data_IF_036519492107
#
_entry.id   IF_036519492107
#
_cell.length_a   1.000
_cell.length_b   1.000
_cell.length_c   1.000
_cell.angle_alpha   90.00
_cell.angle_beta   90.00
_cell.angle_gamma   90.00
#
_symmetry.space_group_name_H-M   'P 1'
#
loop_
_entity.id
_entity.type
_entity.pdbx_description
1 polymer ?
#
# COMPACT_ATOMS: atom_id res chain seq x y z
N UNK A 1 -43.73 -22.55 -20.30
CA UNK A 1 -43.76 -22.14 -18.23
C UNK A 1 -42.91 -22.38 -17.89
N UNK A 2 -41.92 -21.81 -17.23
CA UNK A 2 -41.07 -22.45 -16.55
C UNK A 2 -41.80 -21.65 -14.79
N UNK A 3 -42.02 -22.39 -13.87
CA UNK A 3 -42.72 -21.81 -12.13
C UNK A 3 -42.00 -20.76 -11.62
N UNK A 4 -42.97 -19.71 -11.65
CA UNK A 4 -42.17 -18.36 -10.69
C UNK A 4 -41.72 -18.81 -9.22
N UNK A 5 -41.97 -19.96 -8.88
CA UNK A 5 -40.89 -20.82 -7.23
C UNK A 5 -39.46 -20.63 -7.65
N UNK A 6 -39.20 -21.41 -9.31
CA UNK A 6 -38.26 -21.53 -9.21
C UNK A 6 -36.71 -20.73 -9.70
N UNK A 7 -37.75 -19.78 -9.81
CA UNK A 7 -36.67 -17.95 -10.18
C UNK A 7 -35.98 -17.41 -8.87
N UNK A 8 -36.97 -17.86 -7.93
CA UNK A 8 -36.35 -17.38 -6.04
C UNK A 8 -35.54 -17.85 -6.21
N UNK A 9 -35.24 -19.13 -6.21
CA UNK A 9 -34.43 -19.88 -5.64
C UNK A 9 -33.00 -19.66 -6.40
N UNK A 10 -33.27 -19.47 -7.26
CA UNK A 10 -31.50 -19.37 -8.41
C UNK A 10 -30.75 -17.98 -8.04
N UNK A 11 -31.95 -17.53 -7.08
CA UNK A 11 -31.27 -15.53 -6.72
C UNK A 11 -30.60 -15.21 -5.45
N UNK A 12 -30.87 -16.62 -4.97
CA UNK A 12 -30.02 -16.38 -3.69
C UNK A 12 -28.58 -17.28 -3.78
N UNK A 13 -27.91 -16.49 -4.40
CA UNK A 13 -26.77 -16.76 -4.16
C UNK A 13 -25.90 -16.27 -3.04
N UNK A 14 -25.36 -16.90 -2.16
CA UNK A 14 -25.36 -16.62 -1.17
C UNK A 14 -23.92 -16.04 -1.49
N UNK A 15 -23.75 -14.75 -1.61
CA UNK A 15 -22.28 -13.89 -1.36
C UNK A 15 -21.40 -15.05 -0.91
N UNK A 16 -20.67 -15.57 -1.53
CA UNK A 16 -19.94 -16.20 -0.90
C UNK A 16 -18.47 -15.30 -0.73
N UNK A 17 -18.48 -14.49 0.42
CA UNK A 17 -17.40 -13.17 0.45
C UNK A 17 -16.36 -13.77 0.04
N UNK A 18 -15.53 -13.38 -1.50
CA UNK A 18 -14.35 -14.20 -1.63
C UNK A 18 -13.23 -13.51 -0.43
N UNK A 19 -12.42 -14.41 0.01
CA UNK A 19 -11.29 -13.98 1.09
C UNK A 19 -10.43 -12.93 -0.12
N UNK A 20 -9.97 -11.66 0.81
CA UNK A 20 -10.06 -10.51 0.00
C UNK A 20 -8.41 -10.59 0.12
N UNK A 21 -7.50 -10.33 -0.93
CA UNK A 21 -6.21 -10.08 -0.66
C UNK A 21 -5.50 -8.74 -0.60
N UNK A 22 -4.49 -8.85 0.15
CA UNK A 22 -3.51 -7.92 0.77
C UNK A 22 -2.22 -8.11 0.52
N UNK A 23 -1.31 -7.69 -0.50
CA UNK A 23 0.07 -6.87 -0.92
C UNK A 23 0.67 -6.37 0.04
N UNK A 24 1.67 -7.19 0.77
CA UNK A 24 2.63 -6.32 1.34
C UNK A 24 3.85 -5.99 1.19
N UNK A 25 4.23 -5.18 1.01
CA UNK A 25 5.41 -4.41 0.46
C UNK A 25 6.57 -4.50 1.80
N UNK A 26 7.74 -5.04 1.43
CA UNK A 26 8.96 -4.60 1.97
C UNK A 26 8.66 -5.51 3.45
N UNK A 27 7.90 -6.40 3.75
CA UNK A 27 7.07 -7.30 4.73
C UNK A 27 8.53 -7.34 6.21
N UNK A 28 9.74 -7.85 5.81
CA UNK A 28 10.80 -7.89 6.19
C UNK A 28 11.40 -7.20 6.92
N UNK A 29 11.43 -5.78 6.17
CA UNK A 29 11.62 -4.16 6.99
C UNK A 29 10.69 -3.31 7.14
N UNK A 30 10.96 -2.55 8.49
CA UNK A 30 11.15 -3.10 9.91
C UNK A 30 10.98 -4.81 9.83
N UNK A 31 11.52 -4.87 11.41
CA UNK A 31 11.84 -6.42 11.68
C UNK A 31 10.48 -6.92 12.51
N UNK A 32 9.58 -5.53 12.25
CA UNK A 32 8.10 -5.75 13.50
C UNK A 32 6.99 -5.81 13.01
N UNK A 33 7.07 -5.73 11.22
CA UNK A 33 6.28 -5.94 10.68
C UNK A 33 5.55 -6.97 10.36
N UNK A 34 6.17 -8.37 10.47
CA UNK A 34 5.11 -9.47 10.62
C UNK A 34 3.75 -9.27 11.82
N UNK A 35 4.05 -8.54 12.56
CA UNK A 35 3.01 -8.38 13.17
C UNK A 35 1.76 -7.58 12.56
N UNK A 36 1.77 -7.05 12.23
CA UNK A 36 0.62 -6.16 10.61
C UNK A 36 0.61 -7.64 9.57
N UNK A 37 1.07 -8.12 9.30
CA UNK A 37 0.94 -8.90 8.74
C UNK A 37 0.13 -10.54 9.34
N UNK A 38 0.58 -10.57 10.86
CA UNK A 38 0.09 -11.49 11.32
C UNK A 38 -1.58 -11.57 11.44
N UNK A 39 -1.85 -9.94 11.87
CA UNK A 39 -3.07 -9.48 12.53
C UNK A 39 -4.05 -9.05 11.14
N UNK A 40 -3.60 -9.06 9.91
CA UNK A 40 -4.30 -9.22 8.61
C UNK A 40 -4.99 -10.35 8.82
N UNK A 41 -4.01 -11.51 8.82
CA UNK A 41 -4.22 -13.13 8.95
C UNK A 41 -4.89 -13.63 9.42
N UNK A 42 -4.80 -13.24 10.22
CA UNK A 42 -6.06 -13.31 12.01
C UNK A 42 -7.86 -12.85 11.64
N UNK A 43 -7.60 -11.68 10.38
CA UNK A 43 -8.82 -11.16 10.07
C UNK A 43 -8.87 -11.95 8.84
N UNK A 44 -8.33 -12.92 8.63
CA UNK A 44 -9.07 -13.49 7.08
C UNK A 44 -8.54 -13.46 6.35
N UNK A 45 -7.86 -12.37 5.85
CA UNK A 45 -7.70 -11.84 4.72
C UNK A 45 -6.26 -12.97 4.38
N UNK A 46 -6.13 -12.47 3.00
CA UNK A 46 -4.43 -13.34 1.82
C UNK A 46 -3.75 -12.28 2.34
N UNK A 47 -2.27 -12.52 3.12
CA UNK A 47 -2.02 -11.55 3.11
C UNK A 47 -0.09 -12.48 2.20
N UNK A 48 0.15 -11.65 1.11
CA UNK A 48 1.10 -11.97 -0.03
C UNK A 48 2.08 -11.27 0.48
N UNK A 49 3.20 -11.29 0.82
CA UNK A 49 4.42 -10.41 0.83
C UNK A 49 5.42 -10.44 -0.79
N UNK A 50 5.57 -8.60 -0.61
CA UNK A 50 6.55 -9.27 -2.10
C UNK A 50 8.11 -8.04 -1.11
N UNK A 51 9.32 -8.43 -1.18
CA UNK A 51 10.23 -8.05 -0.73
C UNK A 51 11.75 -8.64 -1.64
N UNK A 52 12.80 -8.13 -0.97
CA UNK A 52 14.28 -8.70 -1.73
C UNK A 52 15.06 -9.35 -0.88
N UNK A 53 14.96 -9.60 0.14
CA UNK A 53 15.06 -10.83 0.93
C UNK A 53 15.35 -12.55 0.58
N UNK A 54 16.16 -12.93 0.91
CA UNK A 54 15.70 -14.40 0.89
C UNK A 54 14.98 -14.89 1.49
N UNK A 55 13.96 -15.93 0.93
CA UNK A 55 13.41 -17.13 1.68
C UNK A 55 13.66 -17.27 3.04
N UNK A 56 14.61 -18.03 3.24
CA UNK A 56 15.84 -18.77 3.98
C UNK A 56 15.43 -17.53 4.92
N UNK A 57 16.09 -16.60 4.94
CA UNK A 57 16.29 -15.78 5.63
C UNK A 57 15.45 -14.94 5.91
N UNK A 58 14.33 -14.92 6.08
CA UNK A 58 12.78 -14.60 6.93
C UNK A 58 12.90 -14.96 8.14
N UNK A 59 12.25 -14.09 9.36
CA UNK A 59 11.92 -14.91 10.59
C UNK A 59 10.82 -15.82 10.32
N UNK A 60 10.63 -16.54 10.62
CA UNK A 60 9.70 -17.84 10.91
C UNK A 60 8.51 -17.10 11.73
N UNK A 61 8.41 -16.14 12.17
CA UNK A 61 7.47 -15.33 12.73
C UNK A 61 6.56 -14.78 11.06
N UNK A 62 7.37 -14.25 10.59
CA UNK A 62 6.79 -13.26 9.35
C UNK A 62 6.69 -14.66 8.40
N UNK A 63 7.67 -15.29 8.27
CA UNK A 63 6.96 -16.80 7.44
C UNK A 63 5.30 -17.30 7.76
N UNK A 64 5.11 -17.37 8.38
CA UNK A 64 3.85 -17.76 9.39
C UNK A 64 2.60 -17.10 9.26
N UNK A 65 3.07 -15.75 9.41
CA UNK A 65 2.10 -14.51 8.79
C UNK A 65 2.30 -14.45 7.71
N UNK A 66 2.32 -15.04 6.37
CA UNK A 66 2.19 -14.55 5.34
C UNK A 66 1.40 -16.04 4.16
N UNK A 67 0.93 -15.65 3.66
CA UNK A 67 0.00 -17.09 2.63
C UNK A 67 1.09 -17.46 1.37
N UNK A 68 1.81 -16.18 0.88
CA UNK A 68 2.83 -16.23 -0.19
C UNK A 68 3.55 -15.24 -0.23
N UNK A 69 5.10 -15.37 -0.52
CA UNK A 69 6.26 -14.83 -0.40
C UNK A 69 6.91 -14.67 -2.29
N UNK A 70 6.79 -13.52 -2.27
CA UNK A 70 7.41 -13.24 -4.03
C UNK A 70 8.78 -12.49 -3.96
N UNK A 71 9.64 -13.17 -3.77
CA UNK A 71 10.92 -12.55 -3.94
C UNK A 71 11.16 -11.66 -5.22
N UNK A 72 11.71 -10.62 -5.20
CA UNK A 72 12.72 -9.91 -6.19
C UNK A 72 13.91 -9.87 -6.15
N UNK A 73 14.19 -8.95 -7.19
CA UNK A 73 15.93 -8.71 -7.08
C UNK A 73 16.36 -7.50 -6.24
N UNK A 74 15.13 -6.56 -5.83
CA UNK A 74 15.74 -5.48 -5.78
C UNK A 74 13.83 -4.99 -5.36
N UNK A 75 13.59 -3.95 -4.55
CA UNK A 75 12.23 -3.24 -4.40
C UNK A 75 12.00 -2.14 -5.14
N UNK A 76 13.61 -1.39 -5.54
CA UNK A 76 13.62 -0.69 -6.34
C UNK A 76 13.50 -0.82 -7.75
N UNK A 77 13.20 -2.13 -8.12
CA UNK A 77 13.39 -2.00 -9.70
C UNK A 77 11.52 -2.25 -10.12
N UNK A 78 11.23 -1.36 -10.07
CA UNK A 78 9.76 -1.08 -10.48
C UNK A 78 8.99 -2.51 -11.55
N UNK A 79 9.88 -2.61 -12.68
CA UNK A 79 9.35 -3.64 -13.73
C UNK A 79 8.91 -4.84 -13.12
N UNK A 80 10.00 -5.37 -11.67
CA UNK A 80 9.72 -6.76 -11.01
C UNK A 80 8.73 -6.85 -9.71
N UNK A 81 8.49 -5.81 -8.96
CA UNK A 81 7.20 -5.66 -8.61
C UNK A 81 6.20 -5.48 -8.81
N UNK A 82 5.92 -4.94 -10.05
CA UNK A 82 4.73 -4.90 -10.95
C UNK A 82 4.31 -6.21 -11.24
N UNK A 83 5.67 -7.04 -11.91
CA UNK A 83 5.23 -8.36 -12.33
C UNK A 83 4.60 -9.43 -11.05
N UNK A 84 5.58 -9.52 -9.84
CA UNK A 84 5.38 -9.41 -8.74
C UNK A 84 3.68 -9.24 -8.42
N UNK A 85 3.01 -8.33 -8.62
CA UNK A 85 1.76 -8.29 -8.22
C UNK A 85 0.92 -8.79 -8.89
N UNK A 86 1.42 -8.66 -10.55
CA UNK A 86 0.39 -9.17 -11.38
C UNK A 86 0.47 -10.75 -11.08
N UNK A 87 1.53 -11.67 -10.73
CA UNK A 87 1.55 -12.77 -10.44
C UNK A 87 0.10 -13.09 -9.55
N UNK A 88 0.66 -12.54 -8.34
CA UNK A 88 -0.61 -12.23 -7.38
C UNK A 88 -1.94 -11.97 -7.65
N UNK A 89 -2.54 -11.10 -8.61
CA UNK A 89 -3.54 -10.85 -9.35
C UNK A 89 -4.24 -12.07 -10.05
N UNK A 90 -3.21 -12.61 -10.85
CA UNK A 90 -3.45 -13.86 -11.98
C UNK A 90 -3.87 -15.27 -10.80
N UNK A 91 -2.89 -15.27 -9.75
CA UNK A 91 -2.99 -16.83 -8.62
C UNK A 91 -4.68 -16.20 -8.03
N UNK A 92 -4.95 -15.23 -7.25
CA UNK A 92 -5.71 -15.22 -6.06
C UNK A 92 -6.70 -14.29 -6.44
N UNK A 93 -6.77 -13.50 -7.92
CA UNK A 93 -7.32 -12.88 -8.15
C UNK A 93 -7.44 -11.32 -8.03
N UNK A 94 -8.51 -10.59 -7.56
CA UNK A 94 -8.46 -9.34 -7.85
C UNK A 94 -7.70 -9.04 -6.44
N UNK A 95 -6.56 -7.87 -6.24
CA UNK A 95 -6.07 -7.51 -5.01
C UNK A 95 -6.94 -6.14 -4.49
N UNK A 96 -7.65 -6.44 -3.33
CA UNK A 96 -8.09 -5.85 -2.36
C UNK A 96 -7.59 -4.56 -1.87
N UNK A 97 -6.09 -4.48 -1.66
CA UNK A 97 -5.24 -3.72 -0.96
C UNK A 97 -4.01 -3.96 -1.20
N UNK A 98 -2.70 -3.21 -1.05
CA UNK A 98 -1.32 -3.01 -1.33
C UNK A 98 -0.66 -1.49 -0.51
N UNK A 99 -0.17 -2.11 0.35
CA UNK A 99 0.47 -1.20 1.24
C UNK A 99 2.08 -1.35 1.92
N UNK A 100 2.35 -0.45 2.13
CA UNK A 100 3.73 -0.62 3.59
C UNK A 100 3.67 0.48 3.93
N UNK A 101 4.37 -0.11 5.38
CA UNK A 101 3.85 0.79 6.21
C UNK A 101 5.65 2.01 6.88
N UNK A 102 5.92 1.52 5.27
CA UNK A 102 7.09 2.85 5.14
C UNK A 102 7.52 3.70 4.09
N UNK A 103 7.22 5.07 4.69
CA UNK A 103 7.40 6.02 3.66
C UNK A 103 8.19 6.15 2.59
N UNK A 104 9.08 5.28 2.34
CA UNK A 104 10.17 5.66 1.21
C UNK A 104 9.42 5.06 0.46
N UNK A 105 8.56 3.86 0.12
CA UNK A 105 7.59 3.44 -0.76
C UNK A 105 6.67 4.01 -1.06
N UNK A 106 6.01 4.89 -0.94
CA UNK A 106 4.57 5.28 -0.59
C UNK A 106 4.39 5.61 -2.25
N UNK A 107 5.61 6.56 -2.93
CA UNK A 107 5.11 6.83 -3.90
C UNK A 107 4.80 5.74 -4.93
N UNK A 108 5.58 4.78 -4.71
CA UNK A 108 5.48 3.28 -5.19
C UNK A 108 4.34 2.54 -5.24
N UNK A 109 4.23 2.75 -4.32
CA UNK A 109 2.74 1.83 -3.32
C UNK A 109 1.66 2.15 -4.24
N UNK A 110 1.51 3.93 -4.85
CA UNK A 110 0.57 4.83 -5.39
C UNK A 110 0.65 4.26 -6.40
N UNK A 111 1.71 4.68 -7.27
CA UNK A 111 1.91 3.79 -8.35
C UNK A 111 1.44 2.58 -9.13
N UNK A 112 1.57 1.30 -8.35
CA UNK A 112 1.39 0.26 -8.38
C UNK A 112 -0.48 0.29 -7.88
N UNK A 113 -0.97 1.03 -6.84
CA UNK A 113 -2.29 0.70 -7.03
C UNK A 113 -3.30 1.43 -8.17
N UNK A 114 -2.65 2.43 -8.55
CA UNK A 114 -3.45 2.84 -10.09
C UNK A 114 -2.85 1.90 -10.83
N UNK A 115 -2.05 1.10 -11.38
CA UNK A 115 -1.36 0.78 -12.88
C UNK A 115 -2.87 -0.97 -12.20
N UNK A 116 -2.55 -1.40 -11.13
CA UNK A 116 -3.47 -2.85 -11.14
C UNK A 116 -5.13 -1.78 -10.63
N UNK A 117 -5.77 -0.96 -10.07
CA UNK A 117 -6.67 -0.28 -10.29
C UNK A 117 -7.37 -0.75 -8.84
N UNK A 118 -6.36 -0.60 -8.03
CA UNK A 118 -6.84 -0.86 -6.33
C UNK A 118 -7.07 0.70 -6.04
N UNK A 119 -8.39 0.40 -5.71
CA UNK A 119 -8.95 1.08 -5.21
C UNK A 119 -9.05 1.80 -3.49
N UNK A 120 -8.65 0.97 -2.76
CA UNK A 120 -8.29 1.10 -0.94
C UNK A 120 -6.96 1.98 -1.20
N UNK A 121 -7.04 2.93 -0.48
CA UNK A 121 -5.64 3.54 -0.17
C UNK A 121 -5.50 5.08 -1.62
N UNK A 122 -5.05 5.91 -1.32
CA UNK A 122 -4.52 6.60 -1.94
C UNK A 122 -3.50 6.19 -3.73
N UNK A 123 -3.87 6.83 -4.78
CA UNK A 123 -3.05 6.38 -5.96
C UNK A 123 -2.55 7.57 -6.34
N UNK A 124 -1.74 7.79 -7.00
CA UNK A 124 -0.94 8.33 -7.95
C UNK A 124 -1.26 10.29 -8.11
N UNK A 125 -2.38 10.35 -8.25
CA UNK A 125 -3.23 12.15 -8.29
C UNK A 125 -3.16 12.32 -6.93
N UNK A 126 -3.07 11.63 -5.54
CA UNK A 126 -3.75 12.41 -4.28
C UNK A 126 -1.90 12.32 -3.42
N UNK A 127 -1.47 11.11 -3.61
CA UNK A 127 0.20 10.45 -2.87
C UNK A 127 0.73 11.85 -2.53
N UNK A 128 0.90 12.88 -3.02
CA UNK A 128 1.83 14.25 -3.24
C UNK A 128 1.91 14.70 -1.67
N UNK A 129 0.10 15.08 -1.60
CA UNK A 129 -0.34 15.58 -0.10
C UNK A 129 0.25 14.78 1.23
N UNK A 130 0.44 13.57 1.29
CA UNK A 130 1.04 12.69 2.30
C UNK A 130 2.42 12.89 1.99
N UNK A 131 2.81 12.25 1.11
CA UNK A 131 4.73 12.24 0.66
C UNK A 131 5.29 13.37 1.38
N UNK A 132 5.08 14.43 0.47
CA UNK A 132 5.43 15.72 0.50
C UNK A 132 4.65 16.74 2.00
N UNK A 133 5.92 16.73 2.29
CA UNK A 133 5.12 18.17 3.88
C UNK A 133 5.29 19.27 3.51
N UNK A 134 5.81 20.19 2.24
CA UNK A 134 5.12 21.27 1.73
C UNK A 134 3.85 21.29 1.24
N UNK A 135 3.62 19.89 0.19
CA UNK A 135 2.34 19.62 0.11
C UNK A 135 1.50 19.01 0.87
N UNK A 136 1.61 19.31 2.02
CA UNK A 136 0.66 18.29 3.05
C UNK A 136 0.27 19.28 3.88
N UNK A 137 1.25 20.56 3.77
CA UNK A 137 1.40 22.08 4.85
C UNK A 137 0.27 22.92 3.63
N UNK A 138 -0.28 22.44 2.08
CA UNK A 138 -1.19 23.02 1.62
C UNK A 138 -2.39 22.45 1.93
N UNK A 139 -2.73 21.21 2.19
CA UNK A 139 -3.80 20.88 2.39
C UNK A 139 -4.38 21.38 3.75
N UNK A 140 -3.41 21.50 4.72
CA UNK A 140 -3.95 22.16 6.13
C UNK A 140 -4.25 23.63 6.13
N UNK A 141 -3.46 24.61 5.15
CA UNK A 141 -3.87 25.65 4.85
C UNK A 141 -5.37 25.95 3.94
N UNK A 142 -6.19 25.11 3.31
CA UNK A 142 -6.71 25.28 2.79
C UNK A 142 -8.26 24.37 3.67
N UNK A 143 -7.64 23.85 4.95
CA UNK A 143 -8.36 23.22 5.80
C UNK A 143 -8.46 23.91 7.47
N UNK A 144 -7.61 25.36 7.00
CA UNK A 144 -7.44 26.68 8.06
C UNK A 144 -7.11 25.88 9.52
N UNK A 145 -6.15 25.04 9.32
CA UNK A 145 -5.64 23.96 10.22
C UNK A 145 -3.95 24.93 10.44
N UNK A 146 -3.93 25.56 11.50
CA UNK A 146 -2.12 26.40 11.90
C UNK A 146 -1.12 25.27 11.64
N UNK A 147 -0.17 26.09 10.64
CA UNK A 147 1.32 24.81 11.31
C UNK A 147 1.92 26.07 10.95
N UNK A 148 3.36 25.33 11.48
CA UNK A 148 4.48 26.20 11.43
C UNK A 148 4.81 26.73 10.00
N UNK A 149 5.20 27.71 9.79
CA UNK A 149 6.07 28.57 8.46
C UNK A 149 6.86 27.52 8.02
N UNK A 150 6.92 27.87 6.89
CA UNK A 150 8.06 27.12 6.12
C UNK A 150 8.76 27.44 4.89
N UNK A 151 9.59 27.08 4.21
CA UNK A 151 9.97 27.85 2.90
C UNK A 151 11.07 26.30 2.57
N UNK A 152 11.27 26.29 1.11
CA UNK A 152 11.61 25.02 0.21
C UNK A 152 12.84 26.08 -0.01
N UNK A 153 13.55 26.01 -0.01
CA UNK A 153 15.01 26.13 -0.05
C UNK A 153 15.54 25.99 -1.92
N UNK A 154 15.89 27.00 -2.32
CA UNK A 154 16.29 26.72 -3.72
C UNK A 154 17.24 27.30 -3.69
N UNK A 155 18.01 28.52 -3.09
CA UNK A 155 19.04 28.89 -2.99
C UNK A 155 19.66 29.20 -1.50
N UNK A 156 21.21 29.30 -1.37
CA UNK A 156 21.30 29.84 0.30
C UNK A 156 21.33 31.30 0.03
N UNK A 157 20.92 31.81 -0.37
CA UNK A 157 20.26 33.28 -0.02
C UNK A 157 19.09 33.25 0.50
N UNK A 158 17.89 32.84 -0.20
CA UNK A 158 16.47 32.31 0.24
C UNK A 158 16.16 32.02 1.52
N UNK A 159 17.38 30.89 1.64
CA UNK A 159 16.99 30.05 3.13
C UNK A 159 17.31 30.69 3.93
N UNK A 160 18.39 31.71 4.47
CA UNK A 160 19.82 32.28 4.93
C UNK A 160 18.36 33.43 5.23
N UNK A 161 17.81 34.36 4.37
CA UNK A 161 16.82 34.82 4.65
C UNK A 161 15.11 34.93 5.28
N UNK A 162 14.80 33.64 4.96
CA UNK A 162 13.89 33.11 5.21
C UNK A 162 13.87 32.46 7.27
N UNK A 163 15.22 32.49 7.58
CA UNK A 163 15.46 31.93 8.74
C UNK A 163 15.68 33.23 9.45
N UNK A 164 16.23 34.35 8.67
CA UNK A 164 16.44 35.54 9.58
C UNK A 164 15.09 36.46 10.29
N UNK A 165 14.12 35.72 8.69
CA UNK A 165 12.58 36.77 9.40
C UNK A 165 11.51 35.48 10.05
N UNK A 166 12.27 34.20 9.80
CA UNK A 166 11.41 33.43 11.61
C UNK A 166 11.97 33.59 12.47
N UNK A 167 12.93 34.03 13.11
CA UNK A 167 13.47 34.51 14.24
C UNK A 167 14.12 33.00 14.93
#
# INVERSE_FOLDING_TARGET
>A
YIPYAIEKKLYKREKCESVKNFIFISPNFPTNYWQFCKELKNNGLNVLGIGDAPYDELWQELKDSLNEYYKVSSLENYDEVYRAVAFFAFKYGRIDWLETNNEYWLLRDAQLRTDFNITTGLQNDHIDGIKFKSKMKEYYAKAGVPTARYHLVDTLEGGLKFVADAG
#
